data_IF_510846290322
#
_entry.id   IF_510846290322
#
_cell.length_a   1.000
_cell.length_b   1.000
_cell.length_c   1.000
_cell.angle_alpha   90.00
_cell.angle_beta   90.00
_cell.angle_gamma   90.00
#
_symmetry.space_group_name_H-M   'P 1'
#
loop_
_entity.id
_entity.type
_entity.pdbx_description
1 polymer ?
#
# COMPACT_ATOMS: atom_id res chain seq x y z
N UNK A 1 5.73 8.10 -10.05
CA UNK A 1 7.44 7.84 -9.23
C UNK A 1 7.05 7.69 -7.50
N UNK A 2 5.83 7.79 -7.00
CA UNK A 2 5.51 7.63 -5.58
C UNK A 2 5.46 5.85 -5.18
N UNK A 3 4.85 5.18 -6.19
CA UNK A 3 5.09 3.67 -5.99
C UNK A 3 6.67 3.02 -5.64
N UNK A 4 7.81 3.67 -6.43
CA UNK A 4 8.50 3.27 -6.49
C UNK A 4 9.81 3.81 -5.65
N UNK A 5 9.55 4.65 -5.31
CA UNK A 5 10.27 5.39 -3.83
C UNK A 5 11.15 4.34 -2.74
N UNK A 6 9.91 3.90 -2.21
CA UNK A 6 10.46 3.30 -0.82
C UNK A 6 10.56 1.35 -1.09
N UNK A 7 10.32 1.01 -2.75
CA UNK A 7 11.28 -0.07 -3.00
C UNK A 7 12.51 0.35 -3.13
N UNK A 8 12.67 1.52 -4.00
CA UNK A 8 14.16 1.77 -4.12
C UNK A 8 14.82 2.42 -3.11
N UNK A 9 14.34 2.66 -2.19
CA UNK A 9 14.88 3.25 -0.50
C UNK A 9 15.11 1.65 0.49
N UNK A 10 14.24 0.68 -0.01
CA UNK A 10 14.69 -0.30 0.78
C UNK A 10 15.26 -1.06 0.28
N UNK A 11 15.73 -1.15 -1.31
CA UNK A 11 16.90 -1.94 -2.11
C UNK A 11 18.27 -1.49 -1.61
N UNK A 12 18.71 -0.35 -0.81
CA UNK A 12 19.36 0.01 -0.78
C UNK A 12 20.34 -0.49 0.31
N UNK A 13 19.44 -1.48 0.95
CA UNK A 13 19.72 -2.10 2.03
C UNK A 13 20.08 -3.86 2.38
N UNK A 14 21.38 -4.26 2.37
CA UNK A 14 21.48 -5.86 2.15
C UNK A 14 20.61 -6.46 3.27
N UNK A 15 20.10 -7.72 2.64
CA UNK A 15 18.85 -8.70 3.34
C UNK A 15 20.17 -9.58 4.22
N UNK A 16 20.78 -9.73 3.68
CA UNK A 16 21.89 -11.30 4.34
C UNK A 16 22.25 -10.93 5.48
N UNK A 17 22.31 -9.99 6.00
CA UNK A 17 23.47 -8.99 7.16
C UNK A 17 21.99 -8.65 8.24
N UNK A 18 21.90 -9.53 9.32
CA UNK A 18 20.92 -9.03 10.05
C UNK A 18 20.94 -7.81 11.28
N UNK A 19 22.19 -7.34 10.94
CA UNK A 19 22.60 -5.74 11.85
C UNK A 19 22.55 -4.76 10.73
N UNK A 20 22.41 -4.79 9.19
CA UNK A 20 21.68 -3.97 8.12
C UNK A 20 20.12 -3.98 8.21
N UNK A 21 19.62 -5.18 8.10
CA UNK A 21 17.96 -5.37 8.04
C UNK A 21 17.02 -4.74 9.50
N UNK A 22 17.94 -5.14 10.51
CA UNK A 22 17.11 -3.53 11.34
C UNK A 22 17.13 -2.67 11.10
N UNK A 23 18.62 -1.88 10.56
CA UNK A 23 18.45 -0.57 10.43
C UNK A 23 17.77 0.02 9.18
N UNK A 24 17.46 -1.34 8.25
CA UNK A 24 16.26 -0.87 6.86
C UNK A 24 14.75 -0.21 7.63
N UNK A 25 14.27 -1.43 8.67
CA UNK A 25 13.21 -1.29 9.23
C UNK A 25 13.33 0.22 10.35
N UNK A 26 13.82 0.51 10.48
CA UNK A 26 14.00 2.01 11.39
C UNK A 26 13.84 3.09 10.85
N UNK A 27 14.60 2.60 9.01
CA UNK A 27 14.69 4.27 8.45
C UNK A 27 13.22 3.98 7.21
N UNK A 28 12.73 3.08 7.12
CA UNK A 28 11.50 2.93 6.54
C UNK A 28 10.51 3.54 7.52
N UNK A 29 10.22 3.15 8.94
CA UNK A 29 9.18 3.71 10.04
C UNK A 29 10.20 5.31 10.16
N UNK A 30 10.63 5.91 10.22
CA UNK A 30 11.18 6.91 10.25
C UNK A 30 10.78 8.03 8.82
N UNK A 31 11.28 7.19 7.62
CA UNK A 31 10.26 7.71 6.26
C UNK A 31 8.39 7.41 6.73
N UNK A 32 8.15 6.81 7.52
CA UNK A 32 6.96 6.77 7.27
C UNK A 32 5.97 8.02 8.26
N UNK A 33 7.06 8.09 9.27
CA UNK A 33 6.76 9.42 10.21
C UNK A 33 6.85 10.69 9.41
N UNK A 34 7.49 10.72 8.64
CA UNK A 34 8.51 11.97 8.29
C UNK A 34 6.74 12.35 6.97
N UNK A 35 6.86 11.44 6.42
CA UNK A 35 5.65 11.01 5.17
C UNK A 35 4.17 11.89 5.90
N UNK A 36 4.08 11.35 7.18
CA UNK A 36 3.06 11.38 7.84
C UNK A 36 2.89 12.93 8.23
N UNK A 37 3.89 13.10 9.27
CA UNK A 37 3.97 14.83 9.47
C UNK A 37 3.98 16.06 8.39
N UNK A 38 4.85 15.43 7.55
CA UNK A 38 4.70 16.66 5.84
C UNK A 38 3.44 16.21 5.57
N UNK A 39 2.39 15.52 5.64
CA UNK A 39 1.26 15.37 4.78
C UNK A 39 0.28 16.26 6.02
N UNK A 40 0.38 16.41 7.00
CA UNK A 40 -0.34 17.12 7.78
C UNK A 40 0.11 19.00 7.99
N UNK A 41 1.47 19.28 7.41
CA UNK A 41 2.20 20.01 7.65
C UNK A 41 1.55 21.07 6.11
N UNK A 42 1.53 19.22 4.83
CA UNK A 42 1.11 20.37 3.59
C UNK A 42 -0.40 20.71 3.67
N UNK A 43 -1.34 19.62 4.40
CA UNK A 43 -2.82 19.98 4.51
C UNK A 43 -3.00 21.25 4.87
N UNK A 44 -2.61 21.72 5.94
CA UNK A 44 -2.62 22.76 6.74
C UNK A 44 -2.02 24.33 6.05
N UNK A 45 -0.85 24.09 5.95
CA UNK A 45 0.45 25.09 5.33
C UNK A 45 -0.27 25.52 3.72
N UNK A 46 -0.31 24.56 3.06
CA UNK A 46 -0.92 24.73 1.64
C UNK A 46 -2.20 24.89 1.45
N UNK A 47 -2.96 24.48 2.01
CA UNK A 47 -4.33 25.25 2.03
C UNK A 47 -4.54 26.13 2.82
N UNK A 48 -3.91 26.75 3.58
CA UNK A 48 -4.17 28.23 4.26
C UNK A 48 -3.37 29.66 3.11
N UNK A 49 -2.33 28.91 2.21
CA UNK A 49 -1.81 29.77 1.54
C UNK A 49 -2.83 30.00 0.26
N UNK A 50 -3.31 28.70 -0.34
CA UNK A 50 -4.75 28.71 -0.87
C UNK A 50 -5.64 30.15 -0.85
N UNK A 51 -5.97 29.62 0.50
CA UNK A 51 -7.56 30.37 0.86
C UNK A 51 -6.91 31.81 0.95
N UNK A 52 -5.77 32.39 1.48
CA UNK A 52 -5.56 33.47 1.45
C UNK A 52 -4.63 34.38 1.12
N UNK A 53 -3.63 33.91 -0.12
CA UNK A 53 -3.05 34.56 -0.82
C UNK A 53 -3.15 34.06 -1.93
N UNK A 54 -4.09 33.27 -2.15
CA UNK A 54 -4.72 32.69 -3.78
C UNK A 54 -3.75 31.32 -4.27
N UNK A 55 -4.60 31.09 -5.45
CA UNK A 55 -3.72 29.50 -5.98
C UNK A 55 -2.83 29.44 -6.35
N UNK A 56 -2.37 30.84 -7.32
CA UNK A 56 -1.03 30.66 -8.03
C UNK A 56 0.26 30.46 -7.08
N UNK A 57 0.00 31.40 -5.98
CA UNK A 57 0.90 30.65 -4.88
C UNK A 57 0.97 29.33 -4.62
N UNK A 58 0.32 28.73 -4.41
CA UNK A 58 -0.13 27.46 -3.32
C UNK A 58 0.77 26.42 -4.72
N UNK A 59 -0.02 26.91 -5.80
CA UNK A 59 0.84 25.61 -6.91
C UNK A 59 2.52 26.05 -7.18
N UNK A 60 2.74 27.59 -6.98
CA UNK A 60 4.22 27.65 -7.23
C UNK A 60 5.13 26.76 -5.95
N UNK A 61 4.49 27.18 -4.64
CA UNK A 61 4.89 26.47 -3.54
C UNK A 61 5.09 24.56 -3.27
N UNK A 62 4.58 24.06 -4.59
CA UNK A 62 4.09 22.74 -4.27
C UNK A 62 5.49 22.89 -5.45
N UNK A 63 5.09 23.22 -6.53
CA UNK A 63 6.37 22.53 -7.54
C UNK A 63 7.81 22.96 -7.39
N UNK A 64 7.72 24.28 -6.84
CA UNK A 64 9.40 24.35 -6.20
C UNK A 64 9.40 23.10 -4.98
N UNK A 65 8.68 22.59 -4.54
CA UNK A 65 9.04 21.52 -3.44
C UNK A 65 9.40 20.47 -4.05
N UNK A 66 8.87 19.58 -5.43
CA UNK A 66 8.91 18.65 -5.99
C UNK A 66 10.58 19.01 -6.86
N UNK A 67 10.79 20.24 -7.16
CA UNK A 67 12.03 20.43 -7.79
C UNK A 67 13.18 20.35 -6.70
N UNK A 68 12.61 21.22 -5.84
CA UNK A 68 13.76 20.49 -4.76
C UNK A 68 14.26 19.33 -4.57
N UNK A 69 12.98 18.68 -4.33
CA UNK A 69 12.89 16.89 -3.84
C UNK A 69 14.00 16.14 -5.05
N UNK A 70 13.46 16.84 -6.38
CA UNK A 70 14.28 16.05 -7.86
C UNK A 70 15.48 16.28 -7.49
N UNK A 71 16.06 17.69 -7.31
CA UNK A 71 17.61 18.20 -7.45
C UNK A 71 18.26 17.22 -6.13
N UNK A 72 17.64 16.64 -5.02
CA UNK A 72 17.80 16.08 -3.63
C UNK A 72 18.31 14.60 -4.53
N UNK A 73 17.12 14.02 -5.04
CA UNK A 73 17.71 12.55 -5.52
C UNK A 73 18.69 12.78 -6.96
N UNK A 74 18.52 13.83 -7.46
CA UNK A 74 19.84 13.85 -8.22
C UNK A 74 21.17 14.02 -7.85
N UNK A 75 21.25 14.33 -7.08
CA UNK A 75 22.55 14.78 -5.90
C UNK A 75 23.02 12.98 -5.39
N UNK A 76 22.02 12.68 -5.23
CA UNK A 76 21.92 11.09 -4.51
C UNK A 76 22.14 10.02 -5.49
N UNK A 77 22.15 10.83 -6.58
CA UNK A 77 22.91 9.83 -7.89
C UNK A 77 23.95 8.78 -7.84
N UNK A 78 25.10 9.57 -7.46
CA UNK A 78 26.49 9.13 -7.26
C UNK A 78 26.52 8.12 -5.93
N UNK A 79 25.88 8.37 -4.78
CA UNK A 79 25.79 7.36 -3.67
C UNK A 79 24.63 5.98 -4.01
N UNK A 80 23.83 6.15 -4.87
CA UNK A 80 22.89 5.25 -5.14
C UNK A 80 23.47 3.72 -5.49
N UNK A 81 23.25 2.39 -4.91
CA UNK A 81 23.55 0.80 -5.32
C UNK A 81 22.30 0.81 -6.46
N UNK A 82 22.78 1.14 -7.87
CA UNK A 82 22.18 0.34 -8.89
C UNK A 82 22.14 -1.45 -8.65
N UNK A 83 20.69 -2.15 -8.51
CA UNK A 83 20.63 -3.31 -8.61
C UNK A 83 20.74 -3.52 -10.19
N UNK A 84 21.21 -4.62 -10.18
CA UNK A 84 20.89 -5.17 -12.05
C UNK A 84 19.36 -5.81 -12.31
N UNK A 85 19.17 -5.10 -13.38
CA UNK A 85 17.44 -5.48 -13.83
C UNK A 85 17.60 -6.82 -13.99
N UNK A 86 16.59 -7.74 -13.01
CA UNK A 86 16.16 -8.51 -12.75
C UNK A 86 15.11 -8.54 -13.98
N UNK A 87 14.72 -9.55 -15.02
CA UNK A 87 13.90 -8.94 -16.04
C UNK A 87 12.87 -9.25 -15.62
N UNK A 88 11.53 -8.64 -16.94
CA UNK A 88 10.64 -8.39 -16.75
C UNK A 88 9.33 -9.48 -15.97
N UNK A 89 8.83 -8.97 -14.70
CA UNK A 89 8.12 -9.81 -14.15
C UNK A 89 6.82 -9.87 -14.82
N UNK A 90 6.38 -9.27 -15.56
CA UNK A 90 5.43 -9.30 -16.98
C UNK A 90 5.78 -10.30 -17.97
N UNK A 91 7.42 -10.68 -18.45
CA UNK A 91 7.25 -11.31 -19.13
C UNK A 91 7.32 -12.88 -18.95
N UNK A 92 7.83 -12.97 -17.32
CA UNK A 92 7.19 -14.44 -16.93
C UNK A 92 6.00 -14.53 -16.47
N UNK A 93 5.40 -13.56 -16.38
CA UNK A 93 3.65 -13.81 -15.69
C UNK A 93 3.32 -13.84 -17.69
N UNK A 94 3.95 -13.47 -18.57
CA UNK A 94 2.82 -13.89 -20.06
C UNK A 94 3.41 -14.87 -20.03
N UNK A 95 4.69 -15.54 -20.33
CA UNK A 95 5.05 -16.61 -20.58
C UNK A 95 4.25 -17.83 -19.43
N UNK A 96 3.82 -17.53 -18.47
CA UNK A 96 2.89 -19.01 -17.56
C UNK A 96 1.53 -18.67 -18.04
N UNK A 97 1.14 -17.36 -18.61
CA UNK A 97 -0.48 -17.43 -19.10
C UNK A 97 -0.48 -17.94 -20.30
N UNK A 98 0.72 -17.65 -21.46
CA UNK A 98 0.60 -18.50 -22.80
C UNK A 98 1.31 -19.82 -22.25
N UNK A 99 1.84 -20.42 -21.31
CA UNK A 99 1.79 -21.62 -21.19
C UNK A 99 0.96 -22.67 -20.51
N UNK A 100 0.09 -21.75 -19.42
CA UNK A 100 -1.51 -21.76 -18.71
C UNK A 100 -2.47 -22.53 -19.90
N UNK A 101 -2.74 -21.15 -20.97
CA UNK A 101 -3.80 -20.90 -22.04
C UNK A 101 -3.09 -22.05 -22.86
N UNK A 102 -2.53 -22.97 -23.16
CA UNK A 102 -1.62 -23.66 -23.74
C UNK A 102 -1.84 -25.00 -23.08
N UNK A 103 -1.96 -25.53 -21.26
CA UNK A 103 -2.14 -26.65 -20.74
C UNK A 103 -3.60 -26.50 -20.10
N UNK A 104 -4.36 -26.28 -20.62
CA UNK A 104 -6.05 -26.07 -20.65
C UNK A 104 -6.63 -28.08 -20.29
N UNK A 105 -5.76 -28.44 -20.96
CA UNK A 105 -5.77 -30.14 -21.07
C UNK A 105 -5.00 -30.73 -19.81
N UNK A 106 -4.35 -30.27 -19.44
CA UNK A 106 -3.77 -30.33 -17.63
C UNK A 106 -5.13 -30.09 -16.69
N UNK A 107 -5.45 -29.18 -16.50
CA UNK A 107 -6.37 -28.52 -15.75
C UNK A 107 -7.36 -29.69 -15.58
N UNK A 108 -7.83 -30.13 -16.77
CA UNK A 108 -8.81 -31.04 -16.74
C UNK A 108 -8.31 -32.71 -16.32
N UNK A 109 -7.07 -32.91 -16.81
CA UNK A 109 -6.73 -34.46 -16.19
C UNK A 109 -6.61 -34.42 -14.83
N UNK A 110 -5.85 -32.89 -14.28
CA UNK A 110 -5.67 -32.92 -12.41
C UNK A 110 -7.21 -33.11 -12.58
N UNK A 111 -8.38 -32.22 -12.54
CA UNK A 111 -9.54 -32.54 -11.65
C UNK A 111 -9.91 -33.86 -12.19
N UNK A 112 -9.96 -34.63 -13.20
CA UNK A 112 -10.68 -35.95 -13.53
C UNK A 112 -9.19 -37.00 -12.84
N UNK A 113 -8.09 -36.98 -12.57
CA UNK A 113 -7.48 -38.04 -11.51
C UNK A 113 -7.55 -37.41 -10.40
N UNK A 114 -8.10 -36.20 -9.78
CA UNK A 114 -8.26 -35.98 -8.22
C UNK A 114 -9.44 -36.72 -8.16
N UNK A 115 -10.57 -36.69 -9.09
CA UNK A 115 -12.13 -37.17 -9.30
C UNK A 115 -12.08 -38.45 -8.97
N UNK A 116 -10.91 -39.43 -9.66
CA UNK A 116 -10.83 -40.81 -9.93
C UNK A 116 -10.07 -41.56 -8.93
N UNK A 117 -9.43 -40.77 -8.01
CA UNK A 117 -8.26 -41.08 -6.92
C UNK A 117 -9.34 -40.71 -5.64
N UNK A 118 -10.19 -39.81 -5.86
CA UNK A 118 -11.42 -40.05 -4.30
C UNK A 118 -11.28 -41.23 -3.36
N UNK A 119 -11.34 -42.25 -3.89
CA UNK A 119 -11.47 -43.43 -2.77
C UNK A 119 -10.24 -44.58 -3.02
N UNK A 120 -8.73 -43.93 -2.71
CA UNK A 120 -7.52 -44.99 -2.05
C UNK A 120 -7.83 -45.09 -1.02
N UNK A 121 -7.37 -46.60 -0.47
CA UNK A 121 -7.53 -47.01 1.23
C UNK A 121 -5.87 -46.62 1.16
N UNK A 122 -5.70 -45.83 1.78
CA UNK A 122 -4.10 -45.48 1.98
C UNK A 122 -3.64 -46.85 3.09
N UNK A 123 -2.67 -47.40 2.31
CA UNK A 123 -2.30 -48.89 3.26
C UNK A 123 -0.84 -47.79 4.38
N UNK A 124 -1.10 -47.76 5.01
CA UNK A 124 -0.60 -47.19 6.29
C UNK A 124 0.61 -47.66 5.96
N UNK A 125 2.29 -47.99 5.47
CA UNK A 125 3.39 -48.13 5.71
C UNK A 125 4.46 -46.49 5.53
N UNK A 126 4.23 -45.79 6.87
CA UNK A 126 4.96 -44.60 6.86
C UNK A 126 6.51 -44.44 6.95
N UNK A 127 6.83 -46.03 6.61
CA UNK A 127 8.87 -45.65 5.99
C UNK A 127 9.09 -45.97 4.56
N UNK A 128 8.62 -45.60 3.46
CA UNK A 128 8.53 -45.10 2.02
C UNK A 128 8.56 -44.03 1.95
N UNK A 129 7.58 -43.36 2.44
CA UNK A 129 7.32 -41.53 2.63
C UNK A 129 8.56 -40.70 3.02
N UNK A 130 9.32 -41.37 4.02
CA UNK A 130 10.53 -40.73 4.33
C UNK A 130 11.80 -40.88 3.92
N UNK A 131 11.53 -41.45 3.02
CA UNK A 131 12.96 -41.41 1.99
C UNK A 131 12.96 -40.91 0.86
N UNK A 132 12.01 -40.57 0.20
CA UNK A 132 11.63 -39.82 -1.01
C UNK A 132 12.24 -38.28 -0.90
N UNK A 133 11.79 -37.82 0.08
CA UNK A 133 11.89 -36.43 0.66
C UNK A 133 13.36 -35.93 0.95
N UNK A 134 13.77 -36.59 1.87
CA UNK A 134 15.66 -37.16 2.38
C UNK A 134 16.37 -36.21 1.14
N UNK A 135 16.77 -37.22 0.21
CA UNK A 135 18.08 -36.96 -0.97
C UNK A 135 17.60 -35.61 -1.77
N UNK A 136 17.09 -35.63 -1.63
CA UNK A 136 15.94 -34.33 -3.01
C UNK A 136 16.49 -33.19 -2.21
N UNK A 137 16.59 -32.76 -1.05
CA UNK A 137 16.97 -31.60 -0.23
C UNK A 137 18.02 -31.05 -0.03
N UNK A 138 19.05 -32.26 -0.01
CA UNK A 138 20.52 -31.45 -0.22
C UNK A 138 21.19 -30.72 -0.53
N UNK A 139 20.52 -30.30 -1.93
CA UNK A 139 20.68 -29.42 -2.67
C UNK A 139 20.15 -27.76 -3.05
N UNK A 140 19.36 -27.82 -1.92
CA UNK A 140 18.76 -26.66 -1.83
C UNK A 140 18.46 -26.29 -0.30
N UNK A 141 18.96 -25.41 -0.06
CA UNK A 141 18.96 -24.74 1.48
C UNK A 141 17.76 -24.56 2.20
N UNK A 142 17.43 -25.55 2.59
CA UNK A 142 16.06 -25.63 3.46
C UNK A 142 16.18 -24.97 4.88
N UNK A 143 15.04 -23.61 4.90
CA UNK A 143 15.65 -23.17 6.03
C UNK A 143 14.81 -23.68 7.23
N UNK A 144 15.06 -24.12 8.18
CA UNK A 144 14.10 -24.37 9.31
C UNK A 144 12.94 -23.98 9.90
N UNK A 145 11.58 -24.51 9.49
CA UNK A 145 10.54 -24.10 10.05
C UNK A 145 10.58 -24.32 11.80
N UNK A 146 10.95 -23.45 13.09
CA UNK A 146 10.83 -23.29 14.02
C UNK A 146 9.56 -23.56 14.27
N UNK A 147 9.09 -25.03 14.97
CA UNK A 147 8.12 -24.79 15.53
C UNK A 147 8.53 -24.44 16.82
N UNK A 148 8.31 -23.28 17.63
CA UNK A 148 8.00 -23.18 19.24
C UNK A 148 9.35 -21.72 19.56
N UNK A 149 8.71 -20.68 18.89
CA UNK A 149 8.72 -19.41 19.33
C UNK A 149 7.35 -18.88 20.20
N UNK A 150 7.19 -18.98 21.20
CA UNK A 150 5.87 -18.08 21.90
C UNK A 150 6.76 -17.00 22.28
N UNK A 151 6.35 -15.46 22.06
CA UNK A 151 6.73 -14.51 22.70
C UNK A 151 7.88 -13.71 22.74
N UNK A 152 8.32 -12.75 22.01
CA UNK A 152 9.67 -12.34 21.78
C UNK A 152 10.30 -12.31 19.95
N UNK A 153 10.40 -11.46 19.36
CA UNK A 153 10.42 -10.29 19.08
C UNK A 153 10.40 -9.36 17.67
N UNK A 154 9.08 -9.49 17.12
CA UNK A 154 8.63 -8.66 15.96
C UNK A 154 8.52 -6.84 17.02
N UNK A 155 9.80 -6.38 16.74
CA UNK A 155 9.81 -4.74 17.77
C UNK A 155 9.10 -3.89 16.15
N UNK A 156 8.53 -4.11 15.56
CA UNK A 156 7.52 -3.11 15.13
C UNK A 156 5.96 -3.53 15.69
N UNK A 157 6.44 -2.71 16.31
CA UNK A 157 4.60 -3.20 17.55
C UNK A 157 3.23 -2.97 16.70
N UNK A 158 2.89 -3.00 15.54
CA UNK A 158 1.69 -2.88 15.06
C UNK A 158 1.75 -3.83 13.75
N UNK A 159 1.33 -5.30 13.22
CA UNK A 159 1.21 -5.68 12.20
C UNK A 159 0.36 -5.00 11.64
N UNK A 160 1.27 -5.42 9.73
CA UNK A 160 0.59 -4.62 8.78
C UNK A 160 -1.08 -4.77 8.49
N UNK A 161 -1.48 -6.23 8.67
CA UNK A 161 -3.11 -6.53 9.22
C UNK A 161 -3.71 -5.79 9.97
N UNK A 162 -3.04 -5.19 11.17
CA UNK A 162 -3.70 -4.52 12.04
C UNK A 162 -4.20 -3.23 11.21
N UNK A 163 -2.78 -2.40 11.01
CA UNK A 163 -2.62 -1.26 10.62
C UNK A 163 -3.33 -0.95 8.95
N UNK A 164 -3.83 -1.95 8.52
CA UNK A 164 -4.70 -1.60 7.00
C UNK A 164 -6.28 -1.93 7.93
N UNK A 165 -6.23 -2.32 9.33
CA UNK A 165 -7.86 -2.61 9.76
C UNK A 165 -8.19 -1.60 10.32
N UNK A 166 -7.13 -0.84 10.86
CA UNK A 166 -7.49 0.63 11.73
C UNK A 166 -8.10 1.87 10.11
N UNK A 167 -7.20 1.34 9.08
CA UNK A 167 -8.09 2.17 8.02
C UNK A 167 -9.65 2.34 7.78
N UNK A 168 -9.44 0.72 7.62
CA UNK A 168 -11.18 0.02 6.74
C UNK A 168 -12.10 0.94 8.49
N UNK A 169 -11.56 0.99 9.31
CA UNK A 169 -12.32 1.50 10.60
C UNK A 169 -12.62 2.61 10.38
N UNK A 170 -11.72 4.04 10.20
CA UNK A 170 -11.40 4.99 10.05
C UNK A 170 -12.68 6.01 8.77
N UNK A 171 -12.52 5.08 7.82
CA UNK A 171 -13.23 5.64 6.72
C UNK A 171 -14.54 5.75 7.11
N UNK A 172 -15.10 4.42 7.58
CA UNK A 172 -17.27 4.77 8.02
C UNK A 172 -16.52 6.01 8.89
N UNK A 173 -16.10 6.29 9.74
CA UNK A 173 -16.15 7.37 10.58
C UNK A 173 -16.01 8.56 10.34
N UNK A 174 -15.00 8.93 9.22
CA UNK A 174 -15.00 9.90 8.13
C UNK A 174 -16.26 9.93 7.06
N UNK A 175 -16.66 9.27 7.08
CA UNK A 175 -18.21 9.53 6.29
C UNK A 175 -19.10 9.50 7.18
N UNK A 176 -19.46 9.34 8.37
CA UNK A 176 -20.45 9.76 9.64
C UNK A 176 -20.12 11.27 9.65
N UNK A 177 -18.63 11.75 9.71
CA UNK A 177 -18.68 13.12 10.28
C UNK A 177 -18.75 14.21 8.97
N UNK A 178 -18.26 13.77 7.53
CA UNK A 178 -18.53 14.16 6.52
C UNK A 178 -20.39 14.33 6.40
N UNK A 179 -21.23 13.51 6.56
CA UNK A 179 -22.58 13.28 6.39
C UNK A 179 -23.25 14.57 7.84
N UNK A 180 -22.33 14.63 8.74
CA UNK A 180 -22.58 15.24 10.11
C UNK A 180 -22.87 16.80 10.04
N UNK A 181 -21.29 16.92 9.10
CA UNK A 181 -21.19 17.99 8.82
C UNK A 181 -22.06 18.62 7.47
N UNK A 182 -22.39 17.37 6.68
CA UNK A 182 -22.66 17.98 5.87
C UNK A 182 -24.53 18.66 6.03
N UNK A 183 -25.42 17.85 7.02
CA UNK A 183 -26.29 18.18 7.83
C UNK A 183 -26.09 19.39 8.44
N UNK A 184 -25.33 19.82 9.28
CA UNK A 184 -25.44 21.01 9.82
C UNK A 184 -24.72 22.00 8.85
N UNK A 185 -24.29 22.25 7.63
CA UNK A 185 -24.09 23.12 6.52
C UNK A 185 -25.74 23.13 5.72
N UNK A 186 -26.57 22.13 5.63
CA UNK A 186 -27.57 22.52 4.97
C UNK A 186 -29.03 22.89 6.34
N UNK A 187 -28.55 23.10 7.86
CA UNK A 187 -29.65 23.34 8.56
C UNK A 187 -29.27 24.99 8.79
N UNK A 188 -27.93 25.09 8.62
CA UNK A 188 -27.40 26.73 8.40
C UNK A 188 -28.04 26.89 7.00
N UNK A 189 -28.03 26.67 5.91
CA UNK A 189 -28.42 27.14 5.00
C UNK A 189 -29.82 27.09 4.96
N UNK A 190 -30.66 26.43 5.58
CA UNK A 190 -32.20 26.48 6.09
C UNK A 190 -32.69 27.68 7.30
N UNK A 191 -31.76 27.91 8.27
CA UNK A 191 -32.26 29.20 8.94
C UNK A 191 -31.65 30.73 8.38
N UNK A 192 -30.81 30.43 6.97
CA UNK A 192 -30.64 32.09 6.38
C UNK A 192 -31.43 31.63 4.83
N UNK A 193 -32.26 30.58 4.91
CA UNK A 193 -33.33 31.23 3.55
C UNK A 193 -32.62 30.67 2.14
N UNK A 194 -31.31 30.23 2.32
CA UNK A 194 -30.40 29.86 1.66
C UNK A 194 -30.35 28.77 0.71
N UNK A 195 -31.48 27.54 0.46
CA UNK A 195 -31.86 26.17 0.24
C UNK A 195 -31.22 26.30 -0.95
N UNK A 196 -32.50 27.15 -1.98
CA UNK A 196 -31.99 26.87 -3.20
C UNK A 196 -31.11 28.19 -4.07
N UNK A 197 -30.19 28.50 -3.32
CA UNK A 197 -29.47 29.79 -3.69
C UNK A 197 -27.58 29.15 -3.80
N UNK A 198 -27.14 29.58 -5.08
CA UNK A 198 -25.95 29.23 -5.68
C UNK A 198 -25.20 29.78 -4.62
N UNK A 199 -25.17 30.52 -3.47
CA UNK A 199 -24.41 31.51 -2.77
C UNK A 199 -23.77 31.16 -1.53
N UNK A 200 -22.68 30.96 -1.24
CA UNK A 200 -21.68 30.57 -0.11
C UNK A 200 -22.83 30.47 1.31
N UNK A 201 -22.75 29.24 1.90
CA UNK A 201 -23.54 29.26 3.15
C UNK A 201 -22.02 30.31 4.37
N UNK A 202 -22.59 31.00 4.75
CA UNK A 202 -21.76 31.74 5.88
C UNK A 202 -21.07 30.44 7.03
N UNK A 203 -20.26 29.42 6.71
CA UNK A 203 -20.31 28.65 7.43
C UNK A 203 -18.51 28.63 7.99
N UNK A 204 -18.16 28.32 9.35
CA UNK A 204 -16.46 28.54 9.18
C UNK A 204 -15.70 27.47 8.61
N UNK A 205 -14.69 27.47 8.13
CA UNK A 205 -13.52 26.83 7.16
C UNK A 205 -13.35 25.97 7.86
N UNK A 206 -13.46 25.93 9.47
CA UNK A 206 -13.02 25.29 10.42
C UNK A 206 -13.15 23.65 10.49
N UNK A 207 -14.49 23.24 9.94
CA UNK A 207 -15.28 22.58 10.10
C UNK A 207 -15.34 21.80 9.00
N UNK A 208 -14.86 22.05 7.92
CA UNK A 208 -14.02 21.26 7.06
C UNK A 208 -12.93 20.94 7.30
N UNK A 209 -11.92 21.98 7.89
CA UNK A 209 -10.28 21.33 7.84
C UNK A 209 -10.56 19.99 9.13
N UNK A 210 -12.05 19.68 9.81
CA UNK A 210 -11.94 18.59 10.95
C UNK A 210 -12.27 17.11 9.85
N UNK A 211 -12.90 17.46 8.95
CA UNK A 211 -13.10 16.34 8.13
C UNK A 211 -11.72 16.20 7.41
N UNK A 212 -11.07 16.95 7.21
CA UNK A 212 -9.94 16.60 5.94
C UNK A 212 -8.79 16.28 6.97
N UNK A 213 -8.62 16.02 8.59
CA UNK A 213 -7.47 15.71 9.05
C UNK A 213 -8.14 14.26 9.28
N UNK A 214 -8.81 14.18 9.54
CA UNK A 214 -9.32 12.18 9.61
C UNK A 214 -9.36 12.02 8.14
N UNK A 215 -9.66 12.48 6.94
CA UNK A 215 -9.53 11.76 5.84
C UNK A 215 -7.87 11.52 5.85
N UNK A 216 -6.72 12.69 6.01
CA UNK A 216 -6.02 12.68 5.98
C UNK A 216 -4.80 11.61 6.96
N UNK A 217 -5.32 11.31 7.92
CA UNK A 217 -5.17 10.03 8.64
C UNK A 217 -5.96 8.81 8.44
N UNK A 218 -6.65 8.70 7.42
CA UNK A 218 -7.51 7.52 6.93
C UNK A 218 -5.61 7.33 5.82
N UNK A 219 -5.86 8.05 4.80
CA UNK A 219 -4.99 8.15 3.85
C UNK A 219 -3.26 7.39 4.39
N UNK A 220 -3.04 7.87 5.32
CA UNK A 220 -1.75 7.49 5.91
C UNK A 220 -1.78 5.73 6.64
N UNK A 221 -2.89 5.71 7.26
CA UNK A 221 -2.49 4.44 7.79
C UNK A 221 -2.96 3.72 6.23
N UNK A 222 -3.95 3.89 5.48
CA UNK A 222 -4.07 3.03 4.52
C UNK A 222 -2.93 2.65 3.47
N UNK A 223 -2.78 3.98 3.29
CA UNK A 223 -1.08 3.67 2.01
C UNK A 223 -0.16 2.85 2.88
N UNK A 224 -0.02 3.29 3.97
CA UNK A 224 1.06 2.47 5.01
C UNK A 224 0.96 1.06 5.05
N UNK A 225 -0.03 0.49 5.47
CA UNK A 225 -0.77 -0.59 5.26
C UNK A 225 -0.36 -1.47 4.43
N UNK A 226 -1.59 -0.85 3.30
CA UNK A 226 -1.04 -1.44 2.05
C UNK A 226 0.30 -1.60 1.50
N UNK A 227 0.89 -0.86 1.38
CA UNK A 227 2.33 -0.55 0.96
C UNK A 227 3.40 -2.05 1.77
N UNK A 228 3.00 -2.26 3.23
CA UNK A 228 3.68 -3.17 4.15
C UNK A 228 3.19 -4.15 3.59
N UNK A 229 1.77 -4.79 3.23
CA UNK A 229 1.64 -5.71 2.66
C UNK A 229 1.52 -6.22 1.28
N UNK A 230 1.66 -5.48 0.43
CA UNK A 230 2.53 -5.58 -0.85
C UNK A 230 4.37 -5.95 -0.80
N UNK A 231 4.66 -5.77 0.13
CA UNK A 231 6.34 -5.74 0.20
C UNK A 231 6.24 -7.13 0.61
N UNK A 232 5.73 -7.34 1.71
CA UNK A 232 5.47 -8.94 2.75
C UNK A 232 4.82 -10.33 1.14
N UNK A 233 4.17 -9.75 0.53
CA UNK A 233 3.11 -10.63 0.20
C UNK A 233 3.48 -11.18 -1.35
N UNK A 234 3.72 -9.96 -2.02
CA UNK A 234 4.36 -10.37 -3.86
C UNK A 234 6.03 -10.49 -3.73
N UNK A 235 6.30 -11.03 -5.07
CA UNK A 235 7.82 -11.24 -5.29
C UNK A 235 8.48 -10.12 -5.57
N UNK A 236 10.00 -10.26 -5.32
CA UNK A 236 10.26 -8.83 -4.95
C UNK A 236 10.61 -8.16 -6.43
N UNK A 237 10.16 -8.64 -7.63
CA UNK A 237 9.77 -7.99 -9.00
C UNK A 237 8.31 -7.33 -9.08
N UNK A 238 7.40 -7.72 -8.18
CA UNK A 238 5.87 -7.24 -8.65
C UNK A 238 5.31 -5.91 -7.88
N UNK A 239 5.82 -5.39 -6.61
CA UNK A 239 5.51 -4.51 -5.84
C UNK A 239 5.31 -3.36 -6.30
N UNK A 240 6.04 -2.85 -7.50
CA UNK A 240 5.63 -1.51 -8.11
C UNK A 240 3.73 -1.70 -9.14
N UNK A 241 3.55 -3.16 -9.36
CA UNK A 241 2.20 -4.02 -10.02
C UNK A 241 1.31 -3.34 -8.73
N UNK A 242 1.41 -3.78 -7.54
CA UNK A 242 0.37 -3.61 -6.36
C UNK A 242 0.02 -2.09 -6.30
N UNK A 243 1.13 -1.58 -6.22
CA UNK A 243 0.68 -0.05 -5.77
C UNK A 243 0.51 0.92 -7.10
N UNK A 244 0.48 0.32 -8.35
CA UNK A 244 0.05 0.99 -9.56
C UNK A 244 -1.04 0.67 -9.48
N UNK A 245 -1.79 -0.13 -8.95
CA UNK A 245 -2.86 -1.36 -9.28
C UNK A 245 -4.11 0.03 -8.03
N UNK A 246 -3.45 0.31 -7.04
CA UNK A 246 -4.19 0.99 -6.25
C UNK A 246 -4.53 2.14 -6.44
N UNK A 247 -3.41 2.89 -7.12
CA UNK A 247 -3.64 4.25 -8.29
C UNK A 247 -4.67 4.42 -8.76
N UNK A 248 -4.50 2.91 -9.32
CA UNK A 248 -5.52 3.10 -10.60
C UNK A 248 -6.98 2.84 -10.13
N UNK A 249 -7.53 1.95 -9.19
CA UNK A 249 -8.23 1.80 -8.33
C UNK A 249 -8.65 3.15 -7.79
N UNK A 250 -8.05 3.96 -7.09
CA UNK A 250 -8.35 5.62 -6.68
C UNK A 250 -8.90 6.45 -7.81
N UNK A 251 -8.12 6.08 -9.18
CA UNK A 251 -8.50 7.35 -10.26
C UNK A 251 -10.01 6.82 -10.78
N UNK A 252 -10.05 5.61 -10.59
CA UNK A 252 -11.86 4.58 -10.90
C UNK A 252 -12.82 5.21 -10.22
N UNK A 253 -12.20 5.43 -8.97
CA UNK A 253 -13.36 5.93 -7.40
C UNK A 253 -13.59 7.43 -8.17
N UNK A 254 -12.62 8.05 -8.41
CA UNK A 254 -12.65 9.78 -8.89
C UNK A 254 -13.65 10.24 -9.85
N UNK A 255 -13.56 8.94 -11.06
CA UNK A 255 -14.09 8.76 -11.82
C UNK A 255 -16.16 8.34 -11.99
N UNK A 256 -16.08 7.42 -11.40
CA UNK A 256 -17.26 7.12 -10.62
C UNK A 256 -17.75 7.90 -9.99
N UNK A 257 -17.01 8.93 -8.98
CA UNK A 257 -18.02 10.22 -7.76
C UNK A 257 -18.23 11.28 -8.87
N UNK A 258 -16.96 11.83 -9.58
CA UNK A 258 -17.37 12.97 -10.73
C UNK A 258 -18.52 12.46 -11.59
N UNK A 259 -19.35 11.36 -11.89
CA UNK A 259 -19.77 10.99 -12.49
C UNK A 259 -21.65 10.64 -12.03
N UNK A 260 -21.71 10.57 -10.24
CA UNK A 260 -22.61 10.25 -9.46
C UNK A 260 -23.07 11.76 -9.18
N UNK A 261 -22.40 12.55 -9.25
CA UNK A 261 -22.12 13.88 -8.27
C UNK A 261 -23.05 14.94 -9.55
#
# INVERSE_FOLDING_TARGET
MRANIPSFGGDQFNEYDPTKSKKRSSVLNWLTVGLSIGSIIGLIFIVWIEDNQGWDLGLLVCGLAVLVGMLVMVMGLLFYRIQCPKGSPVTRMLQVMEKMSLRTSFIYQVFVAAFKKRRLILLENEEELHQVTKEEIIDGEVLPTYKGFKVIGYRSGITHQQRTGVSFIVTPVAACLAAFIEKNRKRVAADYGLIDSASRVPMSVMWLLLQFIVVAINDVFAFVGLLEFFNSETSRGMTSIGTAIFWCVSGLSSLLASYFL
#
